data_IF_530966926536
#
_entry.id   IF_530966926536
#
_cell.length_a   1.000
_cell.length_b   1.000
_cell.length_c   1.000
_cell.angle_alpha   90.00
_cell.angle_beta   90.00
_cell.angle_gamma   90.00
#
_symmetry.space_group_name_H-M   'P 1'
#
loop_
_entity.id
_entity.type
_entity.pdbx_description
1 polymer ?
#
# COMPACT_ATOMS: atom_id res chain seq x y z
N UNK A 1 -6.28 16.86 4.70
CA UNK A 1 -5.49 15.52 4.63
C UNK A 1 -5.70 13.95 3.87
N UNK A 2 -6.65 14.06 3.04
CA UNK A 2 -7.24 13.51 2.69
C UNK A 2 -6.57 12.12 1.73
N UNK A 3 -5.49 12.39 1.79
CA UNK A 3 -4.78 11.51 0.76
C UNK A 3 -2.90 10.84 1.53
N UNK A 4 -2.83 11.52 2.78
CA UNK A 4 -1.75 11.01 3.04
C UNK A 4 -1.82 9.55 3.57
N UNK A 5 -2.77 8.53 3.87
CA UNK A 5 -2.54 7.18 3.42
C UNK A 5 -2.10 6.69 2.61
N UNK A 6 -2.68 7.04 1.35
CA UNK A 6 -1.96 6.84 0.24
C UNK A 6 -0.67 6.86 0.32
N UNK A 7 0.00 8.00 0.03
CA UNK A 7 1.34 9.05 0.00
C UNK A 7 2.20 8.25 0.87
N UNK A 8 1.77 7.56 2.46
CA UNK A 8 2.50 7.06 3.34
C UNK A 8 2.66 5.14 2.31
N UNK A 9 1.16 4.55 2.26
CA UNK A 9 1.54 3.65 1.29
C UNK A 9 2.22 3.06 0.26
N UNK A 10 2.18 4.33 -0.44
CA UNK A 10 2.88 4.12 -1.69
C UNK A 10 4.32 4.29 -1.52
N UNK A 11 4.90 5.17 -0.34
CA UNK A 11 5.98 5.70 -0.38
C UNK A 11 6.91 4.41 0.76
N UNK A 12 5.83 3.85 1.58
CA UNK A 12 6.77 2.36 2.21
C UNK A 12 6.71 1.33 1.41
N UNK A 13 5.42 1.16 0.24
CA UNK A 13 5.77 0.25 -0.89
C UNK A 13 7.03 0.71 -1.44
N UNK A 14 7.32 1.65 -2.26
CA UNK A 14 8.82 1.84 -2.92
C UNK A 14 9.71 1.38 -1.95
N UNK A 15 9.50 2.32 -0.82
CA UNK A 15 11.03 1.68 -0.31
C UNK A 15 11.72 1.04 -0.33
N UNK A 16 10.51 0.17 1.17
CA UNK A 16 10.94 -1.53 1.18
C UNK A 16 10.67 -2.40 0.40
N UNK A 17 9.33 -2.33 -0.53
CA UNK A 17 9.27 -3.35 -1.55
C UNK A 17 10.19 -3.06 -2.80
N UNK A 18 10.41 -1.88 -3.30
CA UNK A 18 11.33 -1.56 -4.57
C UNK A 18 12.76 -2.00 -3.58
N UNK A 19 13.28 -1.45 -2.69
CA UNK A 19 14.63 -1.53 -2.21
C UNK A 19 14.75 -3.71 -1.87
N UNK A 20 13.77 -4.16 -1.50
CA UNK A 20 13.25 -5.55 -1.64
C UNK A 20 13.35 -6.48 -3.08
N UNK A 21 12.85 -5.79 -3.85
CA UNK A 21 13.19 -6.74 -5.16
C UNK A 21 14.63 -6.34 -5.67
N UNK A 22 14.74 -4.97 -5.84
CA UNK A 22 16.39 -5.08 -6.47
C UNK A 22 17.24 -5.69 -5.47
N UNK A 23 17.23 -6.27 -4.31
CA UNK A 23 18.00 -6.98 -3.55
C UNK A 23 18.08 -8.48 -3.98
N UNK A 24 16.39 -8.55 -4.30
CA UNK A 24 16.10 -9.76 -4.43
C UNK A 24 16.95 -10.54 -5.85
N UNK A 25 16.57 -9.24 -6.78
CA UNK A 25 16.57 -9.82 -8.14
C UNK A 25 18.54 -9.60 -8.46
N UNK A 26 19.30 -8.57 -7.41
CA UNK A 26 20.68 -8.25 -8.11
C UNK A 26 21.35 -9.54 -7.25
N UNK A 27 21.02 -9.66 -6.04
CA UNK A 27 21.97 -10.44 -4.66
C UNK A 27 21.29 -11.86 -4.76
N UNK A 28 20.04 -12.03 -4.83
CA UNK A 28 19.42 -13.41 -4.30
C UNK A 28 18.52 -13.30 -2.85
N UNK A 29 19.25 -12.81 -2.57
CA UNK A 29 18.97 -12.82 -1.10
C UNK A 29 17.71 -12.13 -0.46
N UNK A 30 17.01 -13.28 -0.07
CA UNK A 30 15.93 -12.62 0.71
C UNK A 30 15.54 -11.89 1.88
N UNK A 31 15.50 -10.36 1.52
CA UNK A 31 16.16 -9.62 3.10
C UNK A 31 14.35 -9.52 3.74
N UNK A 32 14.40 -10.67 4.75
CA UNK A 32 12.70 -10.18 5.38
C UNK A 32 12.61 -9.16 5.71
N UNK A 33 13.14 -8.36 6.34
CA UNK A 33 12.99 -6.88 6.98
C UNK A 33 12.41 -6.31 5.95
N UNK A 34 12.67 -6.08 4.37
CA UNK A 34 12.32 -4.97 3.62
C UNK A 34 11.29 -6.01 2.95
N UNK A 35 10.62 -6.99 2.83
CA UNK A 35 9.82 -8.21 2.40
C UNK A 35 8.41 -7.69 3.14
N UNK A 36 8.86 -7.74 4.87
CA UNK A 36 7.93 -7.07 5.46
C UNK A 36 6.82 -5.95 5.61
N UNK A 37 8.35 -4.70 5.32
CA UNK A 37 8.03 -3.75 5.23
C UNK A 37 7.19 -3.23 4.01
N UNK A 38 7.40 -4.42 2.36
CA UNK A 38 6.96 -3.75 1.78
C UNK A 38 5.61 -4.33 1.99
N UNK A 39 5.18 -5.42 2.26
CA UNK A 39 3.45 -5.92 2.48
C UNK A 39 3.04 -4.91 3.30
N UNK A 40 3.45 -4.73 4.24
CA UNK A 40 2.92 -3.48 5.27
C UNK A 40 2.28 -2.37 4.21
N UNK A 41 3.17 -1.55 3.45
CA UNK A 41 2.93 -0.88 2.61
C UNK A 41 1.47 -1.25 1.32
N UNK A 42 1.48 -2.53 1.02
CA UNK A 42 0.45 -2.76 0.29
C UNK A 42 -0.54 -3.18 1.01
N UNK A 43 -0.88 -3.64 2.50
CA UNK A 43 -1.55 -3.96 2.74
C UNK A 43 -2.57 -2.44 3.39
N UNK A 44 -1.88 -1.03 3.92
CA UNK A 44 -2.05 0.18 4.15
C UNK A 44 -2.67 0.38 2.86
N UNK A 45 -2.08 0.28 1.50
CA UNK A 45 -3.14 0.63 0.27
C UNK A 45 -4.71 -0.49 -0.05
N UNK A 46 -4.27 -1.21 0.15
CA UNK A 46 -5.77 -1.94 0.02
C UNK A 46 -6.60 -1.93 1.13
N UNK A 47 -6.40 -1.38 2.36
CA UNK A 47 -7.32 -0.66 3.39
C UNK A 47 -7.76 0.65 3.06
N UNK A 48 -6.62 1.42 2.71
CA UNK A 48 -7.61 2.55 1.94
C UNK A 48 -8.28 2.54 0.66
N UNK A 49 -7.75 1.63 0.19
CA UNK A 49 -9.02 1.22 -1.23
C UNK A 49 -10.57 0.81 -0.67
N UNK A 50 -10.67 -0.19 0.16
CA UNK A 50 -11.62 -0.60 0.64
C UNK A 50 -12.20 0.64 1.54
N UNK A 51 -11.63 1.33 1.98
CA UNK A 51 -12.50 2.30 2.91
C UNK A 51 -12.98 3.48 1.84
N UNK A 52 -12.35 3.49 0.75
CA UNK A 52 -12.92 4.59 -0.32
C UNK A 52 -14.22 3.94 -1.12
N UNK A 53 -13.85 2.88 -1.26
CA UNK A 53 -15.10 2.01 -1.98
C UNK A 53 -16.52 1.70 -1.22
N UNK A 54 -16.27 2.36 0.30
CA UNK A 54 -17.37 1.81 1.26
C UNK A 54 -17.90 3.38 1.62
N UNK A 55 -17.55 4.03 1.49
CA UNK A 55 -18.13 5.60 1.67
C UNK A 55 -18.56 5.90 0.30
N UNK A 56 -18.14 5.45 -1.06
CA UNK A 56 -18.86 5.45 -2.53
C UNK A 56 -20.05 4.97 -2.96
N UNK A 57 -20.64 4.01 -1.65
CA UNK A 57 -21.89 3.50 -2.08
C UNK A 57 -22.98 4.15 -0.92
N UNK A 58 -22.42 4.71 -0.22
CA UNK A 58 -23.45 5.60 0.45
C UNK A 58 -23.70 6.80 -0.10
N UNK A 59 -23.01 7.57 -0.90
CA UNK A 59 -23.59 8.61 -1.78
C UNK A 59 -24.56 8.29 -2.88
N UNK A 60 -24.21 7.26 -3.74
CA UNK A 60 -25.34 7.05 -4.71
C UNK A 60 -26.98 6.41 -3.94
N UNK A 61 -26.99 6.08 -2.78
CA UNK A 61 -28.52 5.49 -2.17
C UNK A 61 -29.03 6.91 -1.50
N UNK A 62 -28.35 8.01 -1.03
CA UNK A 62 -28.96 9.19 -0.73
C UNK A 62 -29.67 10.42 -2.21
N UNK A 63 -29.31 10.29 -2.90
CA UNK A 63 -29.32 10.95 -4.40
C UNK A 63 -30.41 10.07 -5.43
N UNK A 64 -31.00 9.27 -4.96
CA UNK A 64 -31.69 8.93 -5.55
C UNK A 64 -33.82 8.83 -5.06
#
# INVERSE_FOLDING_TARGET
>A
MKYWLMSLGISLTIIFGGGFLIRLFRDGDFYIAEFTGGIIGINLLLIRLFITKKNSKTDDVLFK
#
